data_IF_894862326986
#
_entry.id   IF_894862326986
#
_cell.length_a   1.000
_cell.length_b   1.000
_cell.length_c   1.000
_cell.angle_alpha   90.00
_cell.angle_beta   90.00
_cell.angle_gamma   90.00
#
_symmetry.space_group_name_H-M   'P 1'
#
loop_
_entity.id
_entity.type
_entity.pdbx_description
1 polymer ?
#
# COMPACT_ATOMS: atom_id res chain seq x y z
N UNK A 1 11.90 8.48 4.87
CA UNK A 1 12.96 9.50 4.88
C UNK A 1 12.61 10.94 5.71
N UNK A 2 13.05 11.80 6.30
CA UNK A 2 12.35 13.36 7.25
C UNK A 2 12.05 13.62 6.20
N UNK A 3 10.77 14.27 5.56
CA UNK A 3 10.26 15.07 4.76
C UNK A 3 10.13 16.58 5.23
N UNK A 4 10.83 17.59 4.41
CA UNK A 4 10.48 19.16 4.86
C UNK A 4 9.44 19.93 3.96
N UNK A 5 9.11 21.13 4.00
CA UNK A 5 8.53 21.55 3.01
C UNK A 5 9.28 21.71 1.82
N UNK A 6 10.85 21.65 1.79
CA UNK A 6 11.97 22.04 1.17
C UNK A 6 11.74 20.29 -0.45
N UNK A 7 12.12 19.84 0.72
CA UNK A 7 11.72 17.55 -0.14
C UNK A 7 10.28 17.79 -0.91
N UNK A 8 9.41 18.40 -0.48
CA UNK A 8 8.14 18.72 -1.67
C UNK A 8 8.15 18.77 -2.60
N UNK A 9 8.55 20.50 -2.73
CA UNK A 9 9.26 20.85 -3.97
C UNK A 9 10.12 20.19 -4.95
N UNK A 10 11.35 19.66 -4.36
CA UNK A 10 12.49 18.90 -4.47
C UNK A 10 11.73 17.77 -5.55
N UNK A 11 11.01 16.76 -5.43
CA UNK A 11 10.30 15.74 -5.23
C UNK A 11 9.25 15.63 -6.28
N UNK A 12 8.72 17.07 -6.51
CA UNK A 12 7.58 17.20 -7.23
C UNK A 12 8.53 17.62 -8.90
N UNK A 13 9.48 18.41 -8.88
CA UNK A 13 9.76 18.83 -9.97
C UNK A 13 11.00 17.22 -10.51
N UNK A 14 11.52 16.83 -9.52
CA UNK A 14 11.69 15.12 -9.62
C UNK A 14 11.24 14.60 -10.36
N UNK A 15 10.07 14.50 -9.86
CA UNK A 15 8.48 13.55 -10.55
C UNK A 15 8.67 14.11 -12.19
N UNK A 16 8.38 15.27 -12.14
CA UNK A 16 8.30 15.54 -13.33
C UNK A 16 8.84 15.59 -14.44
N UNK A 17 10.22 15.80 -14.30
CA UNK A 17 11.67 15.41 -15.17
C UNK A 17 11.41 14.33 -15.51
N UNK A 18 11.29 13.08 -14.50
CA UNK A 18 11.41 11.67 -14.42
C UNK A 18 10.25 11.18 -15.89
N UNK A 19 9.09 11.62 -15.04
CA UNK A 19 7.70 11.00 -16.04
C UNK A 19 7.79 11.83 -17.18
N UNK A 20 8.35 13.09 -17.54
CA UNK A 20 9.01 12.91 -19.15
C UNK A 20 9.42 12.38 -19.76
N UNK A 21 10.93 11.95 -19.08
CA UNK A 21 12.09 10.89 -19.87
C UNK A 21 11.45 9.78 -19.91
N UNK A 22 10.33 9.28 -18.48
CA UNK A 22 9.77 7.92 -19.06
C UNK A 22 8.78 7.82 -20.05
N UNK A 23 8.33 9.18 -20.56
CA UNK A 23 7.29 8.93 -21.31
C UNK A 23 7.47 9.53 -22.80
N UNK A 24 8.43 9.82 -23.19
CA UNK A 24 9.15 10.56 -24.29
C UNK A 24 10.19 9.96 -24.81
N UNK A 25 11.47 9.35 -23.56
CA UNK A 25 12.96 9.00 -24.09
C UNK A 25 13.57 7.31 -24.12
N UNK A 26 12.03 6.87 -23.30
CA UNK A 26 12.47 5.44 -23.17
C UNK A 26 11.46 4.66 -24.08
N UNK A 27 11.48 3.77 -25.06
CA UNK A 27 11.58 3.16 -25.76
C UNK A 27 11.66 1.71 -25.74
N UNK A 28 11.26 1.05 -24.84
CA UNK A 28 11.39 -0.11 -24.31
C UNK A 28 9.74 -0.63 -24.08
N UNK A 29 9.04 -2.07 -24.70
CA UNK A 29 8.33 -2.13 -24.78
C UNK A 29 7.60 -3.14 -23.44
N UNK A 30 8.62 -3.38 -22.95
CA UNK A 30 8.50 -4.30 -21.20
C UNK A 30 8.26 -3.02 -20.75
N UNK A 31 8.85 -1.76 -20.65
CA UNK A 31 8.33 -0.20 -20.41
C UNK A 31 6.77 0.22 -20.84
N UNK A 32 6.06 -0.47 -21.37
CA UNK A 32 4.81 -0.01 -21.78
C UNK A 32 3.78 0.06 -20.78
N UNK A 33 3.02 1.09 -20.38
CA UNK A 33 1.79 0.90 -20.18
C UNK A 33 2.45 1.32 -18.37
N UNK A 34 3.98 1.95 -18.02
CA UNK A 34 4.20 1.54 -16.62
C UNK A 34 3.80 3.38 -16.16
N UNK A 35 3.28 3.30 -14.97
CA UNK A 35 2.58 4.96 -14.41
C UNK A 35 3.62 5.23 -13.09
N UNK A 36 4.65 6.08 -13.33
CA UNK A 36 5.24 6.59 -12.16
C UNK A 36 4.04 6.98 -11.25
N UNK A 37 4.31 6.43 -10.01
CA UNK A 37 3.04 6.88 -8.96
C UNK A 37 3.65 7.92 -7.84
N UNK A 38 4.79 7.54 -7.63
CA UNK A 38 5.93 8.74 -6.74
C UNK A 38 7.16 8.72 -6.89
N UNK A 39 7.54 9.92 -6.03
CA UNK A 39 9.20 9.82 -6.32
C UNK A 39 9.73 10.33 -4.65
N UNK A 40 10.48 9.78 -3.95
CA UNK A 40 11.48 10.54 -3.00
C UNK A 40 12.90 10.90 -3.55
N UNK A 41 13.44 12.15 -3.03
CA UNK A 41 14.70 12.52 -3.37
C UNK A 41 14.93 12.66 -1.91
N UNK A 42 16.35 12.07 -1.38
CA UNK A 42 16.98 12.51 -0.17
C UNK A 42 17.50 13.44 0.11
N UNK A 43 17.43 14.18 1.38
CA UNK A 43 18.11 15.77 2.05
C UNK A 43 18.78 15.90 0.79
N UNK A 44 20.16 15.50 1.40
CA UNK A 44 20.98 15.42 0.34
C UNK A 44 21.03 15.60 -1.13
N UNK A 45 19.80 14.67 -2.03
CA UNK A 45 19.85 14.86 -3.20
C UNK A 45 20.86 14.12 -3.87
N UNK A 46 21.36 12.85 -3.47
CA UNK A 46 22.46 11.91 -3.22
C UNK A 46 21.49 10.93 -3.61
N UNK A 47 20.30 10.19 -3.61
CA UNK A 47 19.38 9.04 -3.65
C UNK A 47 18.22 9.78 -4.71
N UNK A 48 17.69 9.16 -5.16
CA UNK A 48 16.02 9.33 -5.67
C UNK A 48 15.54 8.13 -6.01
N UNK A 49 14.19 7.95 -5.32
CA UNK A 49 13.64 6.13 -5.32
C UNK A 49 12.27 6.53 -6.06
N UNK A 50 12.27 6.30 -7.18
CA UNK A 50 10.95 6.50 -7.83
C UNK A 50 10.04 5.12 -8.18
N UNK A 51 8.52 5.28 -7.71
CA UNK A 51 7.70 4.42 -7.77
C UNK A 51 6.92 3.91 -8.31
N UNK A 52 6.70 3.10 -9.34
CA UNK A 52 6.55 2.71 -10.63
C UNK A 52 4.88 1.34 -10.78
N UNK A 53 3.95 2.06 -11.16
CA UNK A 53 2.89 1.17 -10.85
C UNK A 53 3.24 0.53 -12.25
N UNK A 54 2.47 -0.88 -12.75
CA UNK A 54 2.23 -1.95 -13.95
C UNK A 54 1.35 -2.57 -13.12
N UNK A 55 1.12 -3.65 -14.52
CA UNK A 55 0.55 -4.83 -14.02
C UNK A 55 1.00 -5.80 -13.08
N UNK A 56 -0.07 -6.84 -12.01
CA UNK A 56 0.81 -7.81 -11.32
C UNK A 56 1.76 -9.20 -11.80
N UNK A 57 1.50 -9.61 -13.05
CA UNK A 57 2.28 -10.58 -13.98
C UNK A 57 3.29 -10.08 -14.70
N UNK A 58 3.74 -9.03 -14.78
CA UNK A 58 4.34 -8.02 -15.50
C UNK A 58 5.90 -7.35 -14.37
N UNK A 59 5.53 -7.32 -13.56
CA UNK A 59 6.58 -7.21 -12.33
C UNK A 59 8.23 -7.24 -12.24
N UNK A 60 8.47 -8.59 -12.72
CA UNK A 60 9.62 -9.03 -13.08
C UNK A 60 10.10 -8.36 -14.43
N UNK A 61 9.61 -8.18 -15.93
CA UNK A 61 10.13 -7.83 -16.69
C UNK A 61 10.16 -6.39 -16.94
N UNK A 62 9.45 -5.35 -15.82
CA UNK A 62 9.15 -4.50 -15.62
C UNK A 62 10.41 -3.52 -15.28
N UNK A 63 10.67 -4.71 -13.69
CA UNK A 63 11.75 -4.16 -12.64
C UNK A 63 13.32 -4.64 -13.57
N UNK A 64 13.20 -5.77 -14.47
CA UNK A 64 14.51 -6.05 -15.06
C UNK A 64 14.78 -4.87 -16.11
N UNK A 65 13.69 -4.07 -17.16
CA UNK A 65 13.73 -2.86 -18.09
C UNK A 65 14.12 -1.95 -17.91
N UNK A 66 13.53 -1.36 -16.42
CA UNK A 66 13.79 -0.55 -15.46
C UNK A 66 15.56 -0.49 -15.28
N UNK A 67 15.73 -1.75 -14.92
CA UNK A 67 17.38 -1.49 -14.42
C UNK A 67 18.41 -1.50 -15.49
N UNK A 68 17.81 -1.97 -16.51
CA UNK A 68 18.59 -1.88 -18.19
C UNK A 68 18.58 -0.54 -18.55
N UNK A 69 17.32 0.36 -18.29
CA UNK A 69 16.96 1.97 -18.94
C UNK A 69 18.11 2.70 -17.80
N UNK A 70 17.92 2.46 -16.13
CA UNK A 70 18.58 3.32 -15.25
C UNK A 70 19.55 3.88 -15.84
N UNK A 71 20.73 3.60 -16.44
CA UNK A 71 22.16 4.73 -16.84
C UNK A 71 21.41 5.53 -17.62
N UNK A 72 20.76 5.25 -19.11
CA UNK A 72 20.15 6.12 -19.90
C UNK A 72 19.16 7.08 -19.53
N UNK A 73 18.30 6.87 -18.44
CA UNK A 73 17.47 7.63 -17.75
C UNK A 73 18.08 8.48 -16.79
N UNK A 74 19.37 8.11 -15.90
CA UNK A 74 19.87 8.96 -14.96
C UNK A 74 20.78 9.85 -15.83
N UNK A 75 20.76 10.23 -16.89
CA UNK A 75 22.01 10.48 -17.53
C UNK A 75 20.76 11.66 -18.08
N UNK A 76 20.01 11.30 -18.80
CA UNK A 76 19.08 12.37 -18.98
C UNK A 76 18.09 13.41 -17.55
N UNK A 77 18.17 12.54 -16.72
CA UNK A 77 17.80 13.13 -15.43
C UNK A 77 18.35 14.53 -15.31
N UNK A 78 19.93 14.39 -15.03
CA UNK A 78 21.04 14.55 -14.96
C UNK A 78 21.03 16.23 -15.75
N UNK A 79 20.60 15.85 -17.00
CA UNK A 79 20.58 16.92 -17.76
C UNK A 79 19.23 18.25 -17.38
N UNK A 80 18.47 17.08 -17.20
CA UNK A 80 17.22 18.11 -17.21
C UNK A 80 16.79 18.75 -15.43
N UNK A 81 17.44 18.33 -14.30
CA UNK A 81 17.58 18.86 -13.52
C UNK A 81 18.53 19.86 -13.02
N UNK A 82 19.59 19.92 -13.87
CA UNK A 82 20.92 20.94 -13.25
C UNK A 82 21.81 21.27 -12.13
N UNK A 83 21.32 19.75 -11.38
CA UNK A 83 21.91 19.44 -10.25
C UNK A 83 23.29 19.27 -10.15
N UNK A 84 24.34 19.69 -9.06
CA UNK A 84 25.65 19.71 -9.05
C UNK A 84 25.98 18.02 -9.15
N UNK A 85 25.49 17.19 -8.77
CA UNK A 85 25.30 16.16 -8.11
C UNK A 85 23.98 15.48 -8.95
N UNK A 86 23.92 14.16 -10.31
CA UNK A 86 22.82 12.94 -10.23
C UNK A 86 22.32 12.47 -9.34
N UNK A 87 21.54 12.13 -8.80
CA UNK A 87 21.12 11.26 -7.65
C UNK A 87 21.15 9.84 -8.32
N UNK A 88 21.77 9.08 -7.46
CA UNK A 88 21.46 7.64 -7.97
C UNK A 88 19.99 7.12 -7.97
N UNK A 89 19.45 6.63 -9.19
CA UNK A 89 18.18 6.17 -8.79
C UNK A 89 17.90 4.79 -9.04
N UNK A 90 16.82 4.61 -8.44
CA UNK A 90 16.19 3.57 -7.73
C UNK A 90 15.43 3.35 -7.37
N UNK A 91 14.70 1.95 -8.81
CA UNK A 91 13.06 1.72 -9.01
C UNK A 91 12.93 0.75 -7.97
N UNK A 92 10.92 1.44 -7.60
CA UNK A 92 10.68 -0.13 -6.86
C UNK A 92 9.22 0.07 -7.22
N UNK A 93 8.52 -0.98 -7.68
CA UNK A 93 7.43 -1.44 -7.56
C UNK A 93 6.69 -1.03 -7.08
N UNK A 94 5.46 0.14 -7.35
CA UNK A 94 4.02 0.41 -6.20
C UNK A 94 3.33 -0.37 -5.96
N UNK A 95 3.23 -1.71 -5.01
CA UNK A 95 2.10 -2.64 -5.24
C UNK A 95 0.71 -2.10 -3.96
N UNK A 96 1.42 -0.91 -3.31
CA UNK A 96 -0.12 -0.12 -3.17
C UNK A 96 -1.29 -0.23 -3.31
N UNK A 97 -1.82 -0.62 -4.82
CA UNK A 97 -3.05 -0.38 -5.35
C UNK A 97 -3.33 -2.34 -5.64
N UNK A 98 -2.89 -2.99 -5.57
CA UNK A 98 -2.85 -4.39 -5.37
C UNK A 98 -3.20 -4.47 -3.74
N UNK A 99 -2.79 -4.72 -2.78
CA UNK A 99 -2.87 -4.21 -1.81
C UNK A 99 -4.05 -3.77 -1.01
N UNK A 100 -4.70 -2.28 -1.78
CA UNK A 100 -5.77 -2.25 -1.50
C UNK A 100 -6.56 -2.72 -1.45
N UNK A 101 -6.87 -3.31 -3.27
CA UNK A 101 -7.60 -4.44 -3.88
C UNK A 101 -8.10 -4.86 -3.10
N UNK A 102 -7.16 -5.64 -2.74
CA UNK A 102 -6.53 -7.01 -1.72
C UNK A 102 -7.50 -6.68 -0.13
N UNK A 103 -7.73 -5.76 0.24
CA UNK A 103 -8.08 -5.07 1.38
C UNK A 103 -9.53 -5.14 1.66
N UNK A 104 -9.65 -4.76 0.53
CA UNK A 104 -11.39 -4.05 -0.21
C UNK A 104 -12.36 -5.39 -0.73
N UNK A 105 -11.65 -6.27 -1.16
CA UNK A 105 -11.94 -7.61 -1.27
C UNK A 105 -12.34 -8.32 0.07
N UNK A 106 -11.37 -8.32 0.56
CA UNK A 106 -11.54 -9.41 2.48
C UNK A 106 -12.75 -8.58 2.99
N UNK A 107 -12.69 -6.90 2.71
CA UNK A 107 -14.06 -6.45 4.07
C UNK A 107 -15.31 -6.93 3.11
N UNK A 108 -15.15 -6.92 1.85
CA UNK A 108 -16.75 -7.30 1.13
C UNK A 108 -17.48 -8.75 2.19
N UNK A 109 -16.44 -9.65 2.33
CA UNK A 109 -16.70 -10.70 3.02
C UNK A 109 -16.49 -10.65 4.66
N UNK A 110 -16.40 -9.60 4.84
CA UNK A 110 -16.34 -9.40 6.58
C UNK A 110 -17.57 -9.93 7.04
N UNK A 111 -17.81 -10.61 8.08
CA UNK A 111 -18.64 -10.99 8.92
C UNK A 111 -19.07 -9.91 9.76
N UNK A 112 -20.77 -9.79 10.19
CA UNK A 112 -21.72 -9.06 10.31
C UNK A 112 -21.03 -8.01 11.76
N UNK A 113 -20.28 -9.02 12.41
CA UNK A 113 -19.81 -8.58 13.83
C UNK A 113 -18.77 -7.53 13.86
N UNK A 114 -18.47 -7.50 12.51
CA UNK A 114 -17.23 -6.01 12.36
C UNK A 114 -18.12 -4.65 12.45
N UNK A 115 -19.82 -4.67 11.84
CA UNK A 115 -20.21 -3.49 11.31
C UNK A 115 -20.93 -3.06 12.77
N UNK A 116 -20.98 -3.81 14.10
CA UNK A 116 -21.78 -3.70 15.28
C UNK A 116 -20.57 -2.42 16.12
N UNK A 117 -21.54 -1.24 16.15
CA UNK A 117 -20.69 -0.18 16.99
C UNK A 117 -20.61 -0.32 18.39
N UNK A 118 -19.14 -0.29 18.75
CA UNK A 118 -18.35 -0.49 19.68
C UNK A 118 -18.51 0.67 20.89
N UNK A 119 -18.61 0.41 22.25
CA UNK A 119 -18.11 1.24 23.44
C UNK A 119 -17.00 1.48 23.60
N UNK A 120 -16.59 2.39 24.09
CA UNK A 120 -15.26 2.95 24.40
C UNK A 120 -14.26 1.54 25.70
N UNK A 121 -15.45 0.92 25.78
CA UNK A 121 -14.53 -0.37 26.38
C UNK A 121 -14.35 -1.63 25.14
N UNK A 122 -14.62 -1.59 24.02
CA UNK A 122 -14.90 -2.62 23.01
C UNK A 122 -16.03 -3.57 23.22
N UNK A 123 -16.75 -3.16 23.19
CA UNK A 123 -17.77 -4.04 23.37
C UNK A 123 -19.31 -3.75 22.67
N UNK A 124 -20.05 -4.76 21.74
CA UNK A 124 -20.90 -4.22 21.13
C UNK A 124 -22.27 -3.14 21.60
N UNK A 125 -22.47 -2.07 21.13
CA UNK A 125 -23.25 -1.75 21.96
C UNK A 125 -24.76 -2.10 20.95
N UNK A 126 -25.50 -2.78 21.89
CA UNK A 126 -26.91 -3.63 21.42
C UNK A 126 -28.39 -2.16 21.69
N UNK A 127 -28.79 -1.66 20.82
CA UNK A 127 -29.49 -0.78 20.38
C UNK A 127 -31.23 -1.57 20.65
N UNK A 128 -31.28 -2.58 21.16
CA UNK A 128 -32.35 -3.30 21.52
C UNK A 128 -33.30 -2.94 23.28
N UNK A 129 -34.62 -1.78 22.79
CA UNK A 129 -35.28 -2.03 23.93
C UNK A 129 -36.05 -2.88 23.43
N UNK A 130 -36.09 -3.36 24.63
CA UNK A 130 -37.70 -4.37 25.14
C UNK A 130 -37.17 -5.86 24.41
N UNK A 131 -36.33 -6.75 24.80
CA UNK A 131 -36.70 -8.21 25.25
C UNK A 131 -36.57 -8.89 26.49
N UNK A 132 -36.97 -9.65 26.98
CA UNK A 132 -36.81 -9.85 28.51
C UNK A 132 -35.34 -10.63 28.48
N UNK A 133 -34.71 -10.78 29.35
CA UNK A 133 -33.19 -11.44 29.59
C UNK A 133 -33.79 -12.97 29.70
N UNK A 134 -33.68 -14.23 29.45
CA UNK A 134 -34.01 -15.54 29.52
C UNK A 134 -32.84 -15.93 31.18
N UNK A 135 -34.06 -15.65 31.93
CA UNK A 135 -33.49 -16.41 32.96
C UNK A 135 -32.71 -17.67 33.05
N UNK A 136 -31.19 -17.65 33.57
CA UNK A 136 -30.17 -18.76 33.32
C UNK A 136 -31.12 -20.13 34.06
N UNK A 137 -32.03 -20.70 33.50
CA UNK A 137 -32.11 -22.37 34.25
C UNK A 137 -30.22 -22.34 34.26
N UNK A 138 -29.92 -23.52 35.64
CA UNK A 138 -29.30 -23.75 35.68
C UNK A 138 -29.15 -25.49 35.41
N UNK A 139 -28.92 -25.99 34.54
CA UNK A 139 -29.20 -27.40 33.74
C UNK A 139 -27.87 -28.12 34.59
N UNK A 140 -27.76 -28.43 35.84
CA UNK A 140 -27.20 -29.26 36.46
C UNK A 140 -27.70 -30.84 36.07
N UNK A 141 -27.15 -31.34 35.23
CA UNK A 141 -27.41 -32.74 34.56
C UNK A 141 -26.94 -33.98 35.90
N UNK A 142 -27.60 -35.22 35.25
CA UNK A 142 -27.97 -36.18 36.20
C UNK A 142 -27.15 -37.16 36.62
N UNK A 143 -27.00 -37.98 37.10
CA UNK A 143 -26.66 -39.63 37.95
C UNK A 143 -25.85 -39.68 39.02
N UNK A 144 -26.46 -40.66 39.28
CA UNK A 144 -25.35 -41.50 40.77
C UNK A 144 -26.32 -42.67 41.22
N UNK A 145 -26.32 -43.76 41.31
CA UNK A 145 -27.25 -44.75 41.71
C UNK A 145 -26.87 -44.55 43.33
N UNK A 146 -27.85 -45.72 44.15
CA UNK A 146 -28.33 -46.61 44.80
C UNK A 146 -29.45 -47.16 45.58
N UNK A 147 -30.22 -48.25 45.33
CA UNK A 147 -31.10 -48.54 46.27
C UNK A 147 -30.60 -48.91 47.62
N UNK A 148 -31.06 -49.52 48.81
CA UNK A 148 -32.49 -50.18 48.75
C UNK A 148 -33.51 -49.67 49.62
N UNK A 149 -34.76 -50.24 50.22
CA UNK A 149 -35.33 -51.46 50.74
C UNK A 149 -36.70 -50.95 50.60
#
# INVERSE_FOLDING_TARGET
>A
MKQNRNSRRVNQIAREKLASILLLEVSDPDLALVTLTGVEVSVDKSVLKAYVSCDHDRYEPVRQALERARGRVRSLLGHALGWRVTPELIFEIDTTADEAERIARALEHAPATLAVEKDEAGYPITTHRDEPVPSGEADGNPKGDEQPV
#
